data_IF_389817557089
#
_entry.id   IF_389817557089
#
_cell.length_a   1.000
_cell.length_b   1.000
_cell.length_c   1.000
_cell.angle_alpha   90.00
_cell.angle_beta   90.00
_cell.angle_gamma   90.00
#
_symmetry.space_group_name_H-M   'P 1'
#
loop_
_entity.id
_entity.type
_entity.pdbx_description
1 polymer ?
#
# COMPACT_ATOMS: atom_id res chain seq x y z
N UNK A 1 -3.13 3.41 9.09
CA UNK A 1 -2.28 3.49 7.73
C UNK A 1 -1.23 3.41 7.54
N UNK A 2 -0.38 2.33 7.05
CA UNK A 2 0.35 2.00 6.49
C UNK A 2 1.02 2.69 5.19
N UNK A 3 1.43 3.81 5.13
CA UNK A 3 2.27 4.16 3.66
C UNK A 3 3.66 4.67 2.88
N UNK A 4 4.70 4.79 4.66
CA UNK A 4 5.32 5.32 4.60
C UNK A 4 6.48 4.24 3.05
N UNK A 5 6.82 4.58 1.75
CA UNK A 5 7.76 3.91 0.59
C UNK A 5 8.54 5.19 0.21
N UNK A 6 9.53 4.66 -0.24
CA UNK A 6 10.64 5.33 -1.06
C UNK A 6 10.78 4.18 -2.49
N UNK A 7 11.33 5.22 -3.46
CA UNK A 7 11.08 4.43 -4.72
C UNK A 7 12.46 3.56 -5.14
N UNK A 8 13.15 4.22 -4.33
CA UNK A 8 15.24 3.66 -4.78
C UNK A 8 15.39 3.73 -5.98
N UNK A 9 16.50 2.94 -6.82
CA UNK A 9 16.59 3.41 -8.33
C UNK A 9 15.72 2.32 -9.05
N UNK A 10 15.74 3.70 -10.24
CA UNK A 10 15.10 3.12 -11.58
C UNK A 10 15.91 2.45 -12.23
N UNK A 11 16.23 1.10 -12.50
CA UNK A 11 17.37 0.35 -13.31
C UNK A 11 17.38 -1.17 -13.18
N UNK A 12 17.86 -2.10 -14.03
CA UNK A 12 18.33 -3.04 -14.14
C UNK A 12 18.61 -3.99 -13.23
N UNK A 13 17.98 -4.64 -12.53
CA UNK A 13 17.78 -5.80 -11.43
C UNK A 13 19.94 -6.06 -11.24
N UNK A 14 20.33 -6.23 -12.44
CA UNK A 14 21.97 -6.59 -12.75
C UNK A 14 22.54 -5.90 -12.84
N UNK A 15 22.40 -4.27 -12.57
CA UNK A 15 22.73 -3.21 -11.85
C UNK A 15 22.65 -2.68 -10.78
N UNK A 16 21.86 -3.47 -9.52
CA UNK A 16 20.99 -3.03 -9.06
C UNK A 16 21.76 -3.00 -7.73
N UNK A 17 22.53 -1.70 -6.62
CA UNK A 17 23.34 -2.17 -5.76
C UNK A 17 22.49 -2.20 -4.54
N UNK A 18 22.96 -3.16 -3.88
CA UNK A 18 23.11 -3.79 -2.43
C UNK A 18 22.56 -2.93 -1.47
N UNK A 19 23.16 -1.50 -1.17
CA UNK A 19 22.70 -0.56 -0.46
C UNK A 19 21.60 -0.23 -0.61
N UNK A 20 21.10 0.48 -1.81
CA UNK A 20 19.85 0.78 -2.40
C UNK A 20 18.77 0.01 -2.18
N UNK A 21 18.82 -1.35 -2.58
CA UNK A 21 17.81 -2.88 -2.47
C UNK A 21 17.26 -2.89 -0.83
N UNK A 22 18.19 -2.58 0.37
CA UNK A 22 18.21 -3.10 1.49
C UNK A 22 17.44 -1.57 1.80
N UNK A 23 17.57 -0.81 1.86
CA UNK A 23 17.26 0.66 2.23
C UNK A 23 15.88 0.21 2.02
N UNK A 24 15.52 0.15 0.69
CA UNK A 24 13.69 -0.27 -0.39
C UNK A 24 13.33 -0.94 1.02
N UNK A 25 13.80 -2.06 0.65
CA UNK A 25 13.26 -3.75 1.24
C UNK A 25 12.71 -2.66 2.61
N UNK A 26 13.95 -2.37 3.67
CA UNK A 26 13.47 -1.62 4.95
C UNK A 26 12.43 -0.90 5.39
N UNK A 27 12.52 0.38 4.25
CA UNK A 27 11.70 1.04 4.59
C UNK A 27 9.76 0.84 4.02
N UNK A 28 10.13 0.06 2.52
CA UNK A 28 8.75 -0.50 2.19
C UNK A 28 8.11 -1.81 2.60
N UNK A 29 9.10 -2.41 3.49
CA UNK A 29 8.86 -3.63 3.71
C UNK A 29 8.87 -4.18 5.50
N UNK A 30 10.32 -3.88 5.81
CA UNK A 30 10.28 -4.16 7.28
C UNK A 30 9.93 -3.67 8.04
N UNK A 31 10.01 -2.01 7.85
CA UNK A 31 9.14 -1.20 8.97
C UNK A 31 7.66 -0.89 8.89
N UNK A 32 7.15 -1.37 7.78
CA UNK A 32 5.12 -1.63 7.73
C UNK A 32 4.74 -3.09 8.93
N UNK A 33 5.82 -4.18 9.00
CA UNK A 33 5.63 -5.01 9.83
C UNK A 33 6.23 -4.95 11.03
N UNK A 34 7.31 -4.14 11.05
CA UNK A 34 7.45 -3.81 12.79
C UNK A 34 6.09 -2.85 13.06
N UNK A 35 6.16 -1.59 12.36
CA UNK A 35 4.61 -0.86 13.09
C UNK A 35 3.54 -1.75 12.66
N UNK A 36 2.67 -2.67 11.89
CA UNK A 36 2.03 -3.67 12.08
C UNK A 36 1.86 -4.00 13.81
N UNK A 37 3.28 -4.87 13.77
CA UNK A 37 3.21 -5.67 14.79
C UNK A 37 2.98 -5.48 16.40
N UNK A 38 3.78 -3.77 16.24
CA UNK A 38 3.86 -2.94 17.35
C UNK A 38 2.56 -2.14 17.57
N UNK A 39 1.64 -2.38 16.58
CA UNK A 39 0.12 -1.80 16.87
C UNK A 39 -0.78 -2.72 17.52
N UNK A 40 -0.29 -4.14 17.26
CA UNK A 40 -1.29 -5.35 17.44
C UNK A 40 -1.77 -5.53 18.76
N UNK A 41 -1.18 -5.19 19.76
CA UNK A 41 -2.10 -5.58 20.84
C UNK A 41 -2.84 -4.13 21.13
N UNK A 42 -3.04 -3.07 20.77
CA UNK A 42 -3.63 -1.89 20.86
C UNK A 42 -5.33 -2.22 19.69
N UNK A 43 -4.83 -2.47 17.95
CA UNK A 43 -5.46 -2.68 17.44
C UNK A 43 -6.62 -4.01 17.64
N UNK A 44 -5.88 -5.40 18.23
CA UNK A 44 -6.53 -6.00 19.02
C UNK A 44 -7.99 -6.03 20.13
N UNK A 45 -7.39 -4.98 20.57
CA UNK A 45 -8.54 -4.97 21.86
C UNK A 45 -9.32 -3.39 21.83
N UNK A 46 -8.92 -2.95 20.54
CA UNK A 46 -10.30 -2.25 20.32
C UNK A 46 -11.07 -2.60 19.01
N UNK A 47 -12.53 -2.12 19.07
CA UNK A 47 -13.14 -2.50 18.19
C UNK A 47 -13.60 -1.92 16.67
N UNK A 48 -13.50 -2.07 16.28
CA UNK A 48 -13.73 -1.85 14.57
C UNK A 48 -12.24 -1.26 14.38
N UNK A 49 -11.22 -1.75 14.91
CA UNK A 49 -9.90 -1.63 14.18
C UNK A 49 -9.71 -1.83 12.73
N UNK A 50 -8.62 -1.02 12.33
CA UNK A 50 -8.20 -1.20 10.72
C UNK A 50 -6.80 -0.57 10.30
N UNK A 51 -5.99 -1.84 9.80
CA UNK A 51 -5.25 -1.21 9.18
C UNK A 51 -5.08 -1.82 8.21
N UNK A 52 -4.99 -0.72 6.94
CA UNK A 52 -4.62 -0.11 6.18
C UNK A 52 -3.24 -0.05 5.18
N UNK A 53 -2.35 -0.98 4.02
CA UNK A 53 -1.59 -0.80 3.58
C UNK A 53 -1.27 -0.26 2.55
N UNK A 54 -0.50 0.50 1.77
CA UNK A 54 -0.44 1.04 0.76
C UNK A 54 0.17 0.42 -0.49
N UNK A 55 -0.48 -0.47 -0.95
CA UNK A 55 0.08 -0.89 -2.16
C UNK A 55 0.24 -0.08 -3.61
N UNK A 56 0.66 -0.56 -4.83
CA UNK A 56 0.73 0.06 -6.21
C UNK A 56 0.25 -0.89 -7.44
N UNK A 57 0.32 -0.64 -8.50
CA UNK A 57 0.50 -1.42 -9.37
C UNK A 57 1.00 -2.78 -10.00
N UNK A 58 1.97 -1.99 -9.27
CA UNK A 58 3.65 -3.07 -9.52
C UNK A 58 3.25 -4.30 -8.26
N UNK A 59 2.85 -4.32 -7.56
CA UNK A 59 2.43 -5.40 -6.99
C UNK A 59 1.19 -6.49 -7.66
N UNK A 60 1.26 -6.70 -8.37
CA UNK A 60 0.29 -7.51 -9.74
C UNK A 60 1.26 -7.93 -10.22
N UNK A 61 2.24 -7.14 -10.82
CA UNK A 61 2.83 -7.54 -12.19
C UNK A 61 4.54 -6.93 -12.16
N UNK A 62 5.29 -7.89 -11.99
CA UNK A 62 6.91 -7.75 -12.13
C UNK A 62 7.19 -6.85 -13.38
N UNK A 63 7.90 -4.87 -12.98
CA UNK A 63 7.82 -4.25 -14.02
C UNK A 63 9.32 -4.24 -14.35
N UNK A 64 10.06 -3.75 -15.83
CA UNK A 64 11.22 -3.82 -15.76
C UNK A 64 11.74 -2.15 -15.04
N UNK A 65 12.73 -2.37 -14.81
CA UNK A 65 13.36 -1.13 -13.84
C UNK A 65 13.03 -0.61 -12.64
N UNK A 66 11.75 -1.07 -12.28
CA UNK A 66 11.57 -1.21 -10.71
C UNK A 66 11.88 -1.73 -9.90
N UNK A 67 13.04 -2.47 -9.54
CA UNK A 67 13.76 -3.07 -9.24
C UNK A 67 13.36 -3.49 -7.60
N UNK A 68 13.66 -3.23 -6.54
CA UNK A 68 13.76 -3.24 -5.52
C UNK A 68 12.20 -2.98 -4.50
N UNK A 69 11.32 -1.56 -5.41
CA UNK A 69 10.06 -1.14 -5.24
C UNK A 69 9.30 -2.23 -5.47
N UNK A 70 8.91 -2.39 -6.91
CA UNK A 70 8.21 -3.38 -7.23
C UNK A 70 8.40 -4.95 -6.40
N UNK A 71 9.57 -5.49 -5.90
CA UNK A 71 9.63 -6.74 -5.37
C UNK A 71 9.18 -6.37 -3.77
N UNK A 72 9.30 -4.84 -3.13
CA UNK A 72 8.18 -4.49 -2.06
C UNK A 72 6.85 -4.40 -1.71
N UNK A 73 6.19 -3.82 -3.05
CA UNK A 73 4.92 -3.64 -3.12
C UNK A 73 4.63 -5.20 -3.13
N UNK A 74 4.77 -6.25 -3.82
CA UNK A 74 4.88 -7.80 -3.78
C UNK A 74 4.59 -8.17 -2.33
N UNK A 75 5.70 -7.75 -1.68
CA UNK A 75 5.79 -8.27 -0.41
C UNK A 75 4.87 -7.62 0.69
N UNK A 76 4.68 -6.53 0.76
CA UNK A 76 3.71 -6.14 1.01
C UNK A 76 2.07 -6.34 0.99
N UNK A 77 1.82 -6.19 -0.31
CA UNK A 77 0.80 -7.33 -0.78
C UNK A 77 0.44 -8.63 0.76
N UNK A 78 1.33 -9.68 -0.05
CA UNK A 78 1.50 -10.85 0.99
C UNK A 78 1.34 -10.74 2.13
N UNK A 79 2.21 -9.66 3.15
CA UNK A 79 2.06 -9.53 4.19
C UNK A 79 0.85 -9.27 4.92
N UNK A 80 -0.09 -8.00 3.80
CA UNK A 80 -1.69 -7.79 4.53
C UNK A 80 -2.32 -9.14 4.29
N UNK A 81 -2.41 -9.99 3.43
CA UNK A 81 -2.91 -11.26 3.41
C UNK A 81 -2.88 -12.12 4.84
N UNK A 82 -1.30 -12.57 4.72
CA UNK A 82 -0.83 -12.97 6.54
C UNK A 82 -1.60 -12.44 7.51
N UNK A 83 -1.29 -11.32 7.69
CA UNK A 83 -2.08 -10.58 8.73
C UNK A 83 -3.27 -10.36 8.80
N UNK A 84 -4.41 -10.97 7.48
CA UNK A 84 -6.12 -11.10 7.54
C UNK A 84 -6.20 -12.27 7.89
N UNK A 85 -4.98 -13.34 7.43
CA UNK A 85 -5.69 -14.47 7.95
C UNK A 85 -5.84 -15.10 9.51
N UNK A 86 -4.65 -14.58 9.97
CA UNK A 86 -4.70 -14.81 11.20
C UNK A 86 -5.30 -13.89 12.10
N UNK A 87 -5.32 -12.84 12.24
CA UNK A 87 -6.22 -11.92 12.79
C UNK A 87 -7.66 -11.58 12.64
N UNK A 88 -8.31 -11.18 11.22
CA UNK A 88 -9.62 -11.55 10.91
C UNK A 88 -10.96 -12.18 11.73
N UNK A 89 -10.51 -12.97 12.05
CA UNK A 89 -11.22 -14.91 12.28
C UNK A 89 -11.73 -14.11 14.23
N UNK A 90 -10.64 -13.69 14.60
CA UNK A 90 -10.50 -13.74 16.17
C UNK A 90 -10.54 -12.15 16.93
N UNK A 91 -10.57 -11.20 15.88
CA UNK A 91 -10.74 -10.10 16.53
C UNK A 91 -11.43 -9.23 15.54
N UNK A 92 -11.90 -8.14 16.05
CA UNK A 92 -12.70 -7.21 15.57
C UNK A 92 -11.72 -6.21 14.71
N UNK A 93 -11.15 -6.65 13.72
CA UNK A 93 -10.08 -5.78 12.87
C UNK A 93 -10.91 -6.10 11.55
N UNK A 94 -10.13 -4.99 10.60
CA UNK A 94 -10.29 -5.45 9.15
C UNK A 94 -8.56 -5.04 8.89
N UNK A 95 -8.02 -5.93 7.90
CA UNK A 95 -7.22 -5.29 7.23
C UNK A 95 -7.24 -5.26 5.92
N UNK A 96 -6.63 -4.00 5.04
CA UNK A 96 -6.98 -3.63 3.71
C UNK A 96 -5.54 -3.17 2.77
N UNK A 97 -5.69 -3.77 1.41
CA UNK A 97 -4.36 -3.58 1.06
C UNK A 97 -4.99 -2.35 -0.31
N UNK A 98 -4.39 -0.95 -0.34
CA UNK A 98 -4.94 -0.09 -0.95
C UNK A 98 -3.90 0.33 -1.84
N UNK A 99 -4.42 0.17 -3.49
CA UNK A 99 -3.80 0.80 -4.34
C UNK A 99 -4.14 2.06 -4.79
N UNK A 100 -3.80 3.49 -4.32
CA UNK A 100 -4.51 4.34 -4.88
C UNK A 100 -4.17 5.18 -6.28
N UNK A 101 -2.80 4.34 -6.81
CA UNK A 101 -2.88 4.14 -8.52
C UNK A 101 -1.91 5.95 -8.57
N UNK A 102 -1.93 6.28 -9.68
CA UNK A 102 -0.84 7.17 -9.79
C UNK A 102 -1.66 8.59 -9.54
N UNK A 103 -0.69 9.79 -8.99
CA UNK A 103 -1.11 10.69 -7.82
C UNK A 103 -0.14 11.64 -8.19
N UNK A 104 -0.27 12.57 -8.40
CA UNK A 104 1.01 14.05 -8.47
C UNK A 104 2.07 13.95 -7.11
N UNK A 105 3.32 13.28 -7.23
CA UNK A 105 3.70 13.28 -5.89
C UNK A 105 5.48 13.21 -6.68
N UNK A 106 6.25 13.83 -5.74
CA UNK A 106 8.14 13.56 -5.81
C UNK A 106 8.36 12.43 -6.54
N UNK A 107 7.85 10.98 -5.57
CA UNK A 107 7.96 9.86 -6.04
C UNK A 107 7.40 9.54 -7.48
N UNK A 108 6.58 10.18 -8.18
CA UNK A 108 5.71 9.80 -9.14
C UNK A 108 6.51 10.66 -10.57
N UNK A 109 6.93 11.93 -10.10
CA UNK A 109 7.55 12.62 -11.04
C UNK A 109 8.98 11.77 -11.22
N UNK A 110 9.76 11.37 -10.40
CA UNK A 110 10.61 10.77 -10.09
C UNK A 110 10.86 9.35 -11.16
N UNK A 111 9.79 9.10 -11.35
CA UNK A 111 9.81 7.60 -12.04
C UNK A 111 9.15 7.92 -13.22
N UNK A 112 8.63 8.83 -13.80
CA UNK A 112 7.64 9.07 -14.68
C UNK A 112 8.13 10.67 -15.27
N UNK A 113 9.55 11.40 -15.47
CA UNK A 113 9.78 12.65 -15.77
C UNK A 113 9.12 13.43 -16.91
N UNK A 114 8.26 12.68 -17.90
CA UNK A 114 7.95 13.15 -18.68
C UNK A 114 5.95 12.95 -18.81
N UNK A 115 5.63 13.09 -17.35
CA UNK A 115 4.49 12.94 -17.39
C UNK A 115 4.00 14.42 -16.64
N UNK A 116 2.51 14.90 -17.36
CA UNK A 116 2.15 16.24 -16.92
C UNK A 116 1.09 15.73 -15.43
N UNK A 117 1.71 16.33 -14.39
CA UNK A 117 1.46 16.32 -13.51
C UNK A 117 -0.49 16.34 -13.29
N UNK A 118 -0.56 17.63 -14.35
CA UNK A 118 -1.98 18.08 -13.96
C UNK A 118 -3.15 16.92 -14.77
N UNK A 119 -2.48 15.85 -15.40
CA UNK A 119 -3.22 14.67 -16.42
C UNK A 119 -3.79 13.64 -15.06
N UNK A 120 -3.22 13.63 -13.99
CA UNK A 120 -3.20 13.04 -12.52
C UNK A 120 -4.11 13.44 -11.83
N UNK A 121 -4.95 12.25 -11.21
CA UNK A 121 -5.89 12.58 -9.99
C UNK A 121 -5.28 13.42 -8.71
N UNK A 122 -5.94 14.55 -8.42
CA UNK A 122 -5.19 15.17 -6.94
C UNK A 122 -4.92 14.05 -5.77
N UNK A 123 -4.88 14.85 -4.89
CA UNK A 123 -4.49 13.93 -3.29
C UNK A 123 -5.65 13.98 -2.77
N UNK A 124 -6.16 14.95 -3.04
CA UNK A 124 -8.28 15.15 -2.32
C UNK A 124 -8.62 14.04 -2.97
N UNK A 125 -8.16 14.09 -4.04
CA UNK A 125 -9.41 12.64 -4.80
C UNK A 125 -9.23 11.09 -4.49
N UNK A 126 -8.28 11.15 -3.17
CA UNK A 126 -8.17 9.56 -2.80
C UNK A 126 -8.76 9.99 -1.12
N UNK A 127 -9.31 11.10 -0.95
CA UNK A 127 -9.81 11.27 0.47
C UNK A 127 -11.49 10.29 0.57
N UNK A 128 -12.03 10.56 -0.34
CA UNK A 128 -13.42 9.22 -0.30
C UNK A 128 -13.13 7.77 0.20
N UNK A 129 -11.91 7.17 -0.60
CA UNK A 129 -11.85 6.38 -0.47
C UNK A 129 -10.44 6.04 1.05
N UNK A 130 -10.25 6.68 1.40
CA UNK A 130 -9.71 6.84 2.74
C UNK A 130 -10.93 6.86 3.88
N UNK A 131 -11.63 6.94 3.97
CA UNK A 131 -13.38 7.45 4.14
C UNK A 131 -13.79 6.47 4.60
N UNK A 132 -13.81 6.04 3.71
CA UNK A 132 -14.61 4.08 3.22
C UNK A 132 -14.01 3.25 3.95
N UNK A 133 -12.44 3.30 3.95
CA UNK A 133 -12.05 2.18 4.66
C UNK A 133 -12.23 2.29 6.33
N UNK A 134 -12.46 3.73 6.90
CA UNK A 134 -12.73 3.93 8.20
C UNK A 134 -14.57 4.19 8.48
N UNK A 135 -15.27 3.79 7.58
CA UNK A 135 -16.82 4.12 7.68
C UNK A 135 -17.25 2.00 7.72
N UNK A 136 -18.52 2.37 8.72
CA UNK A 136 -19.20 1.20 8.94
C UNK A 136 -19.43 0.05 7.40
N UNK A 137 -19.89 0.97 6.03
CA UNK A 137 -19.43 0.24 4.78
C UNK A 137 -18.56 -0.75 4.94
N UNK A 138 -17.59 -0.51 4.91
CA UNK A 138 -16.28 -1.38 4.88
C UNK A 138 -16.16 -2.55 6.01
N UNK A 139 -17.17 -2.20 7.04
CA UNK A 139 -17.21 -3.45 8.09
C UNK A 139 -17.96 -4.94 7.30
N UNK A 140 -18.84 -4.99 5.97
CA UNK A 140 -19.34 -5.82 4.69
C UNK A 140 -18.10 -6.27 4.01
N UNK A 141 -17.20 -5.35 4.00
CA UNK A 141 -16.17 -5.81 2.73
C UNK A 141 -15.62 -7.18 3.20
N UNK A 142 -15.78 -8.31 1.45
CA UNK A 142 -15.36 -9.67 1.62
C UNK A 142 -13.53 -9.19 1.19
N UNK A 143 -13.81 -8.33 0.14
CA UNK A 143 -12.51 -7.89 -0.55
C UNK A 143 -11.48 -7.65 0.11
N UNK A 144 -10.13 -7.90 0.20
CA UNK A 144 -9.41 -6.99 0.85
C UNK A 144 -7.86 -6.23 0.32
N UNK A 145 -7.96 -6.70 -1.49
CA UNK A 145 -7.07 -5.88 -1.92
C UNK A 145 -8.11 -4.55 -3.31
N UNK A 146 -7.63 -3.71 -2.45
CA UNK A 146 -8.83 -2.14 -3.53
C UNK A 146 -8.12 -1.50 -4.39
N UNK A 147 -8.14 -1.21 -5.54
CA UNK A 147 -7.92 -0.36 -6.44
C UNK A 147 -8.42 1.08 -6.22
N UNK A 148 -7.93 2.41 -6.27
CA UNK A 148 -8.82 3.42 -6.28
C UNK A 148 -9.62 3.53 -7.35
N UNK A 149 -9.37 3.19 -8.88
CA UNK A 149 -10.33 3.17 -9.95
C UNK A 149 -11.03 2.35 -9.61
N UNK A 150 -11.30 1.35 -8.87
CA UNK A 150 -12.63 0.38 -8.76
C UNK A 150 -13.25 0.98 -7.14
N UNK A 151 -12.82 1.03 -6.24
CA UNK A 151 -13.70 1.46 -5.25
C UNK A 151 -14.15 2.50 -5.35
N UNK A 152 -13.71 3.65 -5.76
CA UNK A 152 -14.54 4.93 -6.02
C UNK A 152 -15.46 4.69 -6.57
N UNK A 153 -15.60 4.07 -7.67
CA UNK A 153 -17.47 3.35 -8.50
C UNK A 153 -18.20 2.91 -7.65
N UNK A 154 -17.94 2.43 -6.40
CA UNK A 154 -18.85 1.64 -5.36
C UNK A 154 -19.06 2.53 -4.54
N UNK A 155 -18.35 3.67 -3.68
CA UNK A 155 -18.89 3.96 -2.76
C UNK A 155 -19.65 5.47 -3.09
N UNK A 156 -20.65 5.66 -2.67
CA UNK A 156 -21.97 6.92 -2.46
C UNK A 156 -21.41 8.24 -2.81
#
# INVERSE_FOLDING_TARGET
MLNAAILGKMSALSDYDLETWSKVINVNLTSQFMLAKTMLPILTNSQKARIIFTSSGVADYGKAFWGAYSVSKFAVKGLAEIFRDELENIHDLKIFNFDPGASPTDMRSTAYPGEDPNDLKSLDDLMPCYDWFFSKDSDAATEHYFRYSELIKTIP
#
